data_IF_527570623455
#
_entry.id   IF_527570623455
#
_cell.length_a   1.000
_cell.length_b   1.000
_cell.length_c   1.000
_cell.angle_alpha   90.00
_cell.angle_beta   90.00
_cell.angle_gamma   90.00
#
_symmetry.space_group_name_H-M   'P 1'
#
loop_
_entity.id
_entity.type
_entity.pdbx_description
1 polymer ?
#
# COMPACT_ATOMS: atom_id res chain seq x y z
N UNK A 1 -54.35 -14.97 4.93
CA UNK A 1 -53.14 -14.71 3.86
C UNK A 1 -52.20 -13.58 4.16
N UNK A 2 -50.87 -13.92 4.01
CA UNK A 2 -49.95 -12.98 4.03
C UNK A 2 -49.63 -12.50 3.02
N UNK A 3 -49.90 -11.03 2.91
CA UNK A 3 -49.34 -10.04 1.67
C UNK A 3 -48.16 -9.94 2.36
N UNK A 4 -47.36 -10.84 1.35
CA UNK A 4 -45.47 -10.95 1.88
C UNK A 4 -45.29 -10.02 0.92
N UNK A 5 -45.67 -10.28 -0.86
CA UNK A 5 -45.33 -10.39 -1.80
C UNK A 5 -45.93 -9.06 -2.73
N UNK A 6 -46.19 -8.18 -2.19
CA UNK A 6 -46.39 -6.69 -3.38
C UNK A 6 -45.63 -6.76 -4.50
N UNK A 7 -45.07 -6.32 -5.56
CA UNK A 7 -44.25 -5.77 -6.56
C UNK A 7 -42.95 -4.99 -5.85
N UNK A 8 -43.64 -3.84 -5.17
CA UNK A 8 -43.14 -2.85 -4.20
C UNK A 8 -41.91 -3.24 -3.58
N UNK A 9 -42.29 -4.41 -2.57
CA UNK A 9 -41.44 -4.92 -2.02
C UNK A 9 -40.28 -5.71 -2.13
N UNK A 10 -40.77 -6.62 -3.11
CA UNK A 10 -39.51 -7.12 -4.29
C UNK A 10 -38.67 -6.33 -4.63
N UNK A 11 -39.09 -4.80 -4.97
CA UNK A 11 -38.22 -4.09 -5.80
C UNK A 11 -37.27 -3.70 -4.99
N UNK A 12 -37.89 -3.51 -3.23
CA UNK A 12 -36.88 -2.50 -2.52
C UNK A 12 -36.00 -3.64 -2.04
N UNK A 13 -36.83 -5.03 -1.54
CA UNK A 13 -35.66 -5.96 -1.21
C UNK A 13 -34.32 -5.63 -2.56
N UNK A 14 -34.37 -6.17 -3.41
CA UNK A 14 -33.97 -6.34 -4.67
C UNK A 14 -32.90 -4.84 -4.81
N UNK A 15 -33.13 -3.72 -4.14
CA UNK A 15 -32.38 -2.55 -4.22
C UNK A 15 -31.65 -2.92 -3.23
N UNK A 16 -31.93 -3.55 -2.12
CA UNK A 16 -31.28 -3.63 -0.29
C UNK A 16 -30.26 -4.29 -0.83
N UNK A 17 -30.63 -5.42 -1.09
CA UNK A 17 -29.53 -6.61 -1.64
C UNK A 17 -28.56 -6.25 -2.42
N UNK A 18 -28.69 -5.42 -3.64
CA UNK A 18 -27.81 -4.54 -4.08
C UNK A 18 -26.76 -3.92 -3.72
N UNK A 19 -27.10 -2.88 -2.71
CA UNK A 19 -26.86 -2.00 -1.78
C UNK A 19 -25.70 -3.12 -1.07
N UNK A 20 -26.45 -3.89 -0.63
CA UNK A 20 -25.16 -4.41 0.48
C UNK A 20 -24.32 -5.60 -0.08
N UNK A 21 -24.44 -6.03 -0.99
CA UNK A 21 -23.65 -6.58 -1.97
C UNK A 21 -22.91 -5.77 -2.67
N UNK A 22 -22.83 -4.75 -2.77
CA UNK A 22 -22.16 -3.50 -3.31
C UNK A 22 -20.72 -2.89 -2.19
N UNK A 23 -21.35 -2.44 -1.01
CA UNK A 23 -20.69 -1.94 0.13
C UNK A 23 -20.43 -3.76 0.60
N UNK A 24 -20.40 -4.87 0.76
CA UNK A 24 -19.38 -5.64 1.03
C UNK A 24 -18.30 -6.09 0.05
N UNK A 25 -18.79 -6.28 -1.20
CA UNK A 25 -17.54 -6.25 -2.13
C UNK A 25 -16.42 -5.26 -1.95
N UNK A 26 -17.04 -3.54 -1.85
CA UNK A 26 -16.00 -2.40 -1.25
C UNK A 26 -15.23 -2.59 -0.08
N UNK A 27 -15.99 -3.15 1.06
CA UNK A 27 -15.26 -3.61 1.73
C UNK A 27 -14.90 -4.46 2.36
N UNK A 28 -14.19 -5.71 1.31
CA UNK A 28 -13.61 -6.90 1.02
C UNK A 28 -12.36 -6.38 0.44
N UNK A 29 -12.94 -5.66 -0.47
CA UNK A 29 -11.43 -4.86 -1.43
C UNK A 29 -10.78 -3.68 -0.77
N UNK A 30 -11.29 -2.98 0.35
CA UNK A 30 -10.50 -1.80 0.90
C UNK A 30 -9.56 -3.05 2.13
N UNK A 31 -10.29 -4.07 2.88
CA UNK A 31 -9.55 -4.74 3.73
C UNK A 31 -8.67 -5.70 2.83
N UNK A 32 -8.21 -5.95 1.96
CA UNK A 32 -8.04 -6.52 1.08
C UNK A 32 -6.48 -5.69 0.77
N UNK A 33 -6.26 -3.82 0.32
CA UNK A 33 -5.81 -3.03 0.56
C UNK A 33 -5.37 -2.79 1.82
N UNK A 34 -5.91 -2.64 2.98
CA UNK A 34 -5.35 -2.30 4.57
C UNK A 34 -5.14 -3.58 4.82
N UNK A 35 -4.80 -5.04 4.24
CA UNK A 35 -3.74 -5.97 4.48
C UNK A 35 -2.83 -6.07 3.71
N UNK A 36 -2.81 -5.46 2.59
CA UNK A 36 -1.23 -5.73 1.96
C UNK A 36 -0.79 -4.22 1.73
N UNK A 37 -1.41 -3.51 2.56
CA UNK A 37 -1.15 -1.77 2.86
C UNK A 37 -1.41 -1.14 1.83
N UNK A 38 -2.16 -1.39 0.85
CA UNK A 38 -2.25 0.07 -0.11
C UNK A 38 -3.37 0.85 0.27
N UNK A 39 -3.31 2.16 1.21
CA UNK A 39 -3.99 2.50 1.59
C UNK A 39 -3.48 4.04 1.06
N UNK A 40 -4.51 4.39 0.21
CA UNK A 40 -4.16 6.07 -0.06
C UNK A 40 -4.20 7.02 0.84
N UNK A 41 -2.87 6.99 1.74
CA UNK A 41 -3.09 7.87 2.94
C UNK A 41 -2.34 9.01 2.30
N UNK A 42 -2.72 9.63 3.13
CA UNK A 42 -2.65 11.76 3.31
C UNK A 42 -0.91 12.01 3.14
N UNK A 43 -0.23 10.96 3.42
CA UNK A 43 1.16 11.10 4.10
C UNK A 43 2.17 10.42 3.95
N UNK A 44 2.51 10.75 2.41
CA UNK A 44 3.63 10.27 1.78
C UNK A 44 4.98 9.30 2.23
N UNK A 45 5.51 7.69 2.69
CA UNK A 45 6.57 7.45 3.45
C UNK A 45 8.20 8.47 2.35
N UNK A 46 8.75 8.85 3.62
CA UNK A 46 9.92 9.47 2.84
C UNK A 46 11.48 8.37 3.05
N UNK A 47 11.97 8.80 2.03
CA UNK A 47 13.70 8.01 1.85
C UNK A 47 14.42 9.14 1.67
N UNK A 48 15.28 8.72 2.48
CA UNK A 48 16.74 9.24 2.93
C UNK A 48 17.40 8.68 2.18
N UNK A 49 18.17 8.77 0.71
CA UNK A 49 19.13 7.80 0.39
C UNK A 49 20.32 8.07 0.60
N UNK A 50 21.27 7.67 1.81
CA UNK A 50 22.77 7.85 1.57
C UNK A 50 23.76 6.79 1.05
N UNK A 51 23.17 6.42 0.31
CA UNK A 51 24.28 4.63 -0.64
C UNK A 51 24.66 6.22 -1.40
N UNK A 52 25.76 5.05 -2.22
CA UNK A 52 26.29 5.58 -3.56
C UNK A 52 25.47 5.55 -4.73
N UNK A 53 24.66 4.60 -4.23
CA UNK A 53 24.00 4.05 -5.45
C UNK A 53 22.42 4.62 -5.57
N UNK A 54 21.60 4.50 -6.64
CA UNK A 54 20.10 4.97 -6.53
C UNK A 54 19.24 4.04 -6.23
N UNK A 55 18.04 4.56 -5.63
CA UNK A 55 18.02 3.30 -4.61
C UNK A 55 16.26 2.70 -5.34
N UNK A 56 16.54 1.33 -5.52
CA UNK A 56 14.81 1.09 -6.20
C UNK A 56 14.11 1.00 -5.11
N UNK A 57 12.59 1.78 -5.66
CA UNK A 57 11.82 1.96 -5.28
C UNK A 57 10.52 1.46 -6.19
N UNK A 58 9.24 1.31 -5.04
CA UNK A 58 8.06 0.99 -5.68
C UNK A 58 6.63 1.91 -5.21
N UNK A 59 5.69 2.16 -6.12
CA UNK A 59 4.47 2.69 -5.63
C UNK A 59 3.31 2.26 -6.60
N UNK A 60 1.78 2.48 -5.99
CA UNK A 60 1.06 1.45 -7.39
C UNK A 60 1.01 3.13 -8.95
N UNK A 61 0.86 4.06 -8.59
CA UNK A 61 0.41 5.19 -9.59
C UNK A 61 2.22 4.67 -10.56
N UNK A 62 3.67 5.07 -10.11
CA UNK A 62 4.83 4.37 -11.10
C UNK A 62 5.12 3.35 -10.89
N UNK A 63 5.04 2.36 -10.50
CA UNK A 63 5.74 1.02 -10.20
C UNK A 63 7.27 0.92 -9.78
N UNK A 64 7.83 0.73 -10.38
CA UNK A 64 9.49 0.61 -9.83
C UNK A 64 9.69 1.83 -10.71
N UNK A 65 10.62 2.42 -10.21
CA UNK A 65 11.59 3.19 -10.09
C UNK A 65 12.79 3.85 -9.42
N UNK A 66 13.50 5.16 -9.38
CA UNK A 66 14.67 5.49 -8.72
C UNK A 66 14.53 6.75 -7.70
N UNK A 67 15.10 6.49 -6.83
CA UNK A 67 15.56 7.84 -5.63
C UNK A 67 17.27 7.98 -6.30
N UNK A 68 17.79 9.25 -6.80
CA UNK A 68 19.02 9.39 -6.68
C UNK A 68 20.00 9.09 -5.44
N UNK A 69 21.15 8.70 -5.75
CA UNK A 69 22.02 8.62 -4.56
C UNK A 69 22.51 9.94 -3.84
N UNK A 70 22.57 9.68 -2.52
CA UNK A 70 23.00 11.01 -1.64
C UNK A 70 21.10 11.91 -2.02
N UNK A 71 20.66 11.63 -2.15
CA UNK A 71 19.19 12.01 -2.06
C UNK A 71 18.32 11.91 -1.04
N UNK A 72 17.51 13.05 -0.76
CA UNK A 72 15.87 12.69 -0.50
C UNK A 72 14.96 12.28 -1.22
N UNK A 73 13.68 11.45 -0.81
CA UNK A 73 12.67 11.84 -1.85
C UNK A 73 12.09 13.02 -1.50
N UNK A 74 11.28 13.46 -3.14
CA UNK A 74 10.32 14.54 -2.69
C UNK A 74 9.04 14.52 -2.17
N UNK A 75 8.55 15.08 -1.82
CA UNK A 75 7.22 15.18 -0.58
C UNK A 75 5.88 14.88 -1.81
N UNK A 76 6.21 15.06 -2.97
CA UNK A 76 4.97 14.50 -4.00
C UNK A 76 5.49 13.29 -4.81
N UNK A 77 6.62 12.44 -3.90
CA UNK A 77 6.59 11.20 -4.31
C UNK A 77 6.40 10.00 -3.29
N UNK A 78 4.54 9.54 -3.84
CA UNK A 78 5.07 8.47 -3.05
C UNK A 78 5.48 7.35 -3.38
N UNK A 79 6.01 6.58 -1.71
CA UNK A 79 6.80 5.26 -1.52
C UNK A 79 6.19 4.70 -0.98
N UNK A 80 6.24 3.74 -1.75
CA UNK A 80 5.29 2.29 -0.70
C UNK A 80 6.26 1.69 -0.34
N UNK A 81 7.53 1.03 -1.19
CA UNK A 81 8.41 0.18 -0.73
C UNK A 81 9.76 0.42 -1.54
N UNK A 82 10.95 0.19 -0.83
CA UNK A 82 12.00 0.52 -0.70
C UNK A 82 13.26 -0.39 -0.77
N UNK A 83 13.76 -1.07 -1.89
CA UNK A 83 14.76 -2.55 -1.93
C UNK A 83 16.04 -1.77 -0.98
N UNK A 84 16.71 -3.04 -0.51
CA UNK A 84 17.74 -3.05 0.33
C UNK A 84 19.00 -3.10 -0.69
N UNK A 85 19.46 -2.69 -1.17
CA UNK A 85 21.02 -2.55 -2.38
C UNK A 85 21.68 -3.97 -1.41
N UNK A 86 21.70 -3.97 -0.25
CA UNK A 86 22.42 -5.11 0.63
C UNK A 86 22.09 -6.39 0.06
N UNK A 87 20.61 -6.91 0.74
CA UNK A 87 20.09 -7.88 0.60
C UNK A 87 18.64 -8.19 -0.13
N UNK A 88 18.30 -7.39 -1.02
CA UNK A 88 17.53 -7.14 -2.04
C UNK A 88 16.01 -7.29 -0.82
N UNK A 89 16.02 -7.39 0.11
CA UNK A 89 14.79 -7.18 0.88
C UNK A 89 14.07 -6.56 0.77
N UNK A 90 12.65 -6.10 0.69
CA UNK A 90 11.58 -4.59 0.35
C UNK A 90 10.94 -4.14 1.73
N UNK A 91 11.53 -3.01 1.98
CA UNK A 91 10.67 -2.42 3.20
C UNK A 91 9.67 -1.72 2.48
N UNK A 92 8.44 -1.95 3.42
CA UNK A 92 7.62 -1.36 3.22
C UNK A 92 7.11 -0.08 4.26
N UNK A 93 7.11 1.53 3.58
CA UNK A 93 7.44 2.54 4.39
C UNK A 93 6.40 3.08 5.01
N UNK A 94 5.11 3.03 4.53
CA UNK A 94 3.62 3.66 4.89
C UNK A 94 4.29 5.64 5.21
N UNK A 95 4.24 5.90 6.66
CA UNK A 95 4.06 7.23 6.59
C UNK A 95 6.17 7.31 7.19
N UNK A 96 6.41 6.38 7.16
CA UNK A 96 7.92 6.59 7.98
C UNK A 96 8.90 7.36 7.09
N UNK A 97 9.79 7.74 8.29
CA UNK A 97 11.03 8.73 7.37
C UNK A 97 12.07 7.24 7.16
N UNK A 98 12.31 6.28 6.40
CA UNK A 98 13.38 5.52 6.17
C UNK A 98 14.93 5.95 5.53
N UNK A 99 15.85 5.39 6.21
CA UNK A 99 17.66 6.22 5.54
C UNK A 99 17.70 4.45 4.79
N UNK A 100 18.30 4.97 3.78
CA UNK A 100 18.98 3.62 3.07
C UNK A 100 20.79 4.00 3.30
N UNK A 101 21.29 3.61 3.98
CA UNK A 101 22.32 3.83 4.73
C UNK A 101 23.64 3.88 3.31
N UNK A 102 24.82 3.68 3.77
CA UNK A 102 26.09 4.05 2.66
C UNK A 102 26.34 2.23 2.73
N UNK A 103 26.16 1.39 3.62
CA UNK A 103 25.98 -0.41 3.80
C UNK A 103 25.21 -0.68 2.96
N UNK A 104 23.89 -0.24 2.20
CA UNK A 104 22.93 -0.99 1.55
C UNK A 104 21.97 -1.05 2.54
N UNK A 105 21.76 -1.13 3.58
CA UNK A 105 20.75 -1.77 4.90
C UNK A 105 19.98 -0.56 4.82
N UNK A 106 18.64 -0.94 5.02
CA UNK A 106 17.69 0.12 5.75
C UNK A 106 17.57 0.52 7.44
N UNK A 107 17.37 1.48 7.52
CA UNK A 107 17.54 1.94 9.00
C UNK A 107 15.82 1.97 9.32
N UNK A 108 15.63 2.22 10.08
CA UNK A 108 14.17 2.78 10.34
C UNK A 108 13.04 2.06 9.43
N UNK A 109 12.87 0.83 8.89
CA UNK A 109 12.12 0.30 7.95
C UNK A 109 11.47 -0.64 9.12
N UNK A 110 9.90 0.31 9.10
CA UNK A 110 8.37 -0.62 9.69
C UNK A 110 8.56 -1.97 9.52
N UNK A 111 8.24 -1.95 8.32
CA UNK A 111 8.49 -3.87 7.83
C UNK A 111 8.90 -4.21 7.30
N UNK A 112 9.37 -5.89 6.42
CA UNK A 112 9.97 -6.28 5.20
C UNK A 112 8.78 -6.75 4.84
N UNK A 113 8.75 -6.69 3.12
CA UNK A 113 8.04 -7.54 2.35
C UNK A 113 8.82 -8.80 1.75
N UNK A 114 8.21 -9.44 0.97
CA UNK A 114 8.71 -10.70 -0.11
C UNK A 114 8.79 -9.89 -1.36
N UNK A 115 8.90 -8.79 -1.81
CA UNK A 115 8.45 -8.30 -2.72
C UNK A 115 7.92 -6.93 -2.82
N UNK A 116 8.09 -5.93 -3.90
CA UNK A 116 7.01 -4.77 -3.81
C UNK A 116 6.04 -4.88 -4.07
N UNK A 117 5.26 -3.97 -3.53
CA UNK A 117 3.67 -4.06 -3.61
C UNK A 117 3.07 -5.42 -3.09
N UNK A 118 3.58 -6.16 -2.33
CA UNK A 118 3.15 -7.03 -1.29
C UNK A 118 3.15 -6.64 0.11
N UNK A 119 2.07 -7.48 1.10
CA UNK A 119 1.78 -7.18 2.22
C UNK A 119 3.20 -7.02 3.10
N UNK A 120 3.34 -6.27 4.60
CA UNK A 120 4.48 -6.82 5.37
C UNK A 120 4.33 -8.59 5.76
N UNK A 121 5.94 -9.08 5.98
CA UNK A 121 6.14 -10.16 6.32
C UNK A 121 5.34 -10.16 7.79
N UNK A 122 4.30 -11.27 8.53
CA UNK A 122 3.56 -11.01 10.10
C UNK A 122 4.43 -12.59 9.73
N UNK A 123 5.17 -12.56 10.91
CA UNK A 123 5.70 -13.76 11.92
C UNK A 123 5.06 -14.00 12.95
#
# INVERSE_FOLDING_TARGET
MLKIFTPARLIALAICLAISASAVAYFAIMQEKEQDGHWPWPLNGVLINQSAQPAKVWDDDHLYYTIAAKTRSGDQQDIDHVQETASGRWCKLGMSTVTLKADGYLENCPCFSLEAGRACIQF
#
